data_IF_816104178249
#
_entry.id   IF_816104178249
#
_cell.length_a   1.000
_cell.length_b   1.000
_cell.length_c   1.000
_cell.angle_alpha   90.00
_cell.angle_beta   90.00
_cell.angle_gamma   90.00
#
_symmetry.space_group_name_H-M   'P 1'
#
loop_
_entity.id
_entity.type
_entity.pdbx_description
1 polymer ?
#
# COMPACT_ATOMS: atom_id res chain seq x y z
N UNK A 1 -7.89 16.30 16.13
CA UNK A 1 -6.72 15.64 15.11
C UNK A 1 -5.88 16.59 14.86
N UNK A 2 -5.63 18.08 14.80
CA UNK A 2 -4.47 18.60 14.46
C UNK A 2 -4.10 18.43 13.09
N UNK A 3 -4.84 18.77 12.08
CA UNK A 3 -4.41 18.57 10.63
C UNK A 3 -4.91 20.15 9.76
N UNK A 4 -3.71 19.95 9.24
CA UNK A 4 -4.71 21.48 8.18
C UNK A 4 -5.22 20.92 6.92
N UNK A 5 -5.73 22.18 5.95
CA UNK A 5 -6.08 21.89 5.09
C UNK A 5 -5.56 21.27 3.97
N UNK A 6 -4.47 21.17 3.69
CA UNK A 6 -3.41 20.62 3.10
C UNK A 6 -3.15 19.02 2.83
N UNK A 7 -3.24 18.88 3.90
CA UNK A 7 -3.30 17.25 4.50
C UNK A 7 -4.85 16.94 4.02
N UNK A 8 -5.69 16.97 3.67
CA UNK A 8 -7.11 16.74 3.37
C UNK A 8 -7.23 16.95 2.05
N UNK A 9 -7.15 15.06 1.05
CA UNK A 9 -7.76 14.75 -0.23
C UNK A 9 -8.78 14.51 0.26
N UNK A 10 -10.34 15.06 -0.97
CA UNK A 10 -11.41 14.28 -1.22
C UNK A 10 -11.38 13.75 -1.90
N UNK A 11 -11.81 12.16 -2.08
CA UNK A 11 -12.19 11.13 -3.23
C UNK A 11 -13.58 10.55 -2.93
N UNK A 12 -13.91 9.88 -4.15
CA UNK A 12 -15.40 8.84 -3.72
C UNK A 12 -14.90 7.76 -3.57
N UNK A 13 -15.31 7.90 -2.08
CA UNK A 13 -14.86 6.94 -1.10
C UNK A 13 -13.41 6.33 -1.08
N UNK A 14 -12.67 5.73 -0.12
CA UNK A 14 -11.45 5.10 0.64
C UNK A 14 -10.63 4.61 -1.07
N UNK A 15 -11.49 3.40 -1.57
CA UNK A 15 -10.94 2.69 -2.94
C UNK A 15 -10.55 4.12 -3.92
N UNK A 16 -10.61 5.12 -4.15
CA UNK A 16 -10.20 6.14 -5.21
C UNK A 16 -8.68 6.63 -4.72
N UNK A 17 -9.05 6.63 -2.96
CA UNK A 17 -7.69 7.19 -2.46
C UNK A 17 -6.47 6.09 -2.37
N UNK A 18 -6.99 4.83 -2.13
CA UNK A 18 -5.92 3.82 -2.40
C UNK A 18 -5.53 3.18 -3.74
N UNK A 19 -6.36 3.86 -4.84
CA UNK A 19 -6.10 3.37 -6.17
C UNK A 19 -5.10 4.43 -6.89
N UNK A 20 -5.38 5.59 -5.97
CA UNK A 20 -4.44 7.02 -6.59
C UNK A 20 -3.01 6.44 -5.75
N UNK A 21 -2.92 6.14 -4.72
CA UNK A 21 -1.31 6.03 -3.81
C UNK A 21 -0.85 4.52 -4.64
N UNK A 22 -1.60 3.49 -5.05
CA UNK A 22 -1.09 2.48 -5.55
C UNK A 22 -0.38 3.16 -7.32
N UNK A 23 -1.28 4.05 -7.97
CA UNK A 23 -0.68 4.43 -9.28
C UNK A 23 0.40 5.48 -9.18
N UNK A 24 0.46 6.59 -7.78
CA UNK A 24 1.57 7.18 -7.89
C UNK A 24 2.83 6.83 -7.46
N UNK A 25 2.65 6.12 -6.35
CA UNK A 25 4.17 5.48 -5.86
C UNK A 25 4.34 4.14 -6.07
N UNK A 26 3.88 3.73 -7.13
CA UNK A 26 4.36 2.31 -7.46
C UNK A 26 4.46 2.10 -8.96
N UNK A 27 5.09 1.29 -9.19
CA UNK A 27 5.10 0.68 -10.56
C UNK A 27 7.04 0.30 -11.27
N UNK A 28 6.78 -0.21 -12.33
CA UNK A 28 7.94 -0.54 -12.56
C UNK A 28 9.49 -0.03 -12.32
N UNK A 29 9.13 1.49 -12.80
CA UNK A 29 10.26 2.37 -12.39
C UNK A 29 10.12 3.28 -10.90
N UNK A 30 9.08 2.94 -10.20
CA UNK A 30 8.72 3.44 -9.06
C UNK A 30 8.91 3.00 -7.56
N UNK A 31 8.58 1.48 -7.94
CA UNK A 31 9.01 0.43 -6.90
C UNK A 31 7.53 -0.17 -6.14
N UNK A 32 7.91 -1.22 -5.87
CA UNK A 32 6.64 -2.17 -5.51
C UNK A 32 5.73 -1.86 -4.40
N UNK A 33 4.39 -2.53 -4.15
CA UNK A 33 3.78 -2.53 -3.05
C UNK A 33 4.10 -3.42 -2.39
N UNK A 34 4.58 -3.25 -0.75
CA UNK A 34 4.44 -3.96 0.35
C UNK A 34 3.45 -4.12 1.23
N UNK A 35 2.63 -5.19 1.21
CA UNK A 35 1.35 -5.37 2.19
C UNK A 35 1.72 -6.69 2.90
N UNK A 36 0.72 -6.50 3.89
CA UNK A 36 0.25 -7.26 5.37
C UNK A 36 -0.75 -8.35 4.46
N UNK A 37 -0.30 -9.61 4.76
CA UNK A 37 -1.54 -10.67 4.06
C UNK A 37 -2.12 -12.00 5.27
N UNK A 38 -3.36 -11.59 5.72
CA UNK A 38 -4.80 -11.47 4.50
C UNK A 38 -4.95 -9.88 4.88
N UNK A 39 -5.68 -9.29 4.10
CA UNK A 39 -5.82 -8.12 4.09
C UNK A 39 -6.99 -7.46 2.60
N UNK A 40 -7.17 -6.31 2.39
CA UNK A 40 -8.42 -5.97 1.75
C UNK A 40 -7.48 -5.93 0.34
N UNK A 41 -8.41 -6.60 -0.42
CA UNK A 41 -7.39 -7.51 -1.84
C UNK A 41 -7.25 -5.57 -3.18
N UNK A 42 -8.00 -4.56 -3.23
CA UNK A 42 -8.44 -3.96 -4.04
C UNK A 42 -6.82 -3.07 -4.38
N UNK A 43 -6.41 -2.45 -3.21
CA UNK A 43 -5.02 -1.66 -3.70
C UNK A 43 -3.82 -2.57 -4.41
N UNK A 44 -4.22 -4.53 -3.91
CA UNK A 44 -3.12 -5.41 -4.54
C UNK A 44 -3.61 -5.56 -6.31
N UNK A 45 -4.81 -5.28 -6.54
CA UNK A 45 -4.96 -5.45 -7.70
C UNK A 45 -4.78 -3.95 -8.35
N UNK A 46 -4.97 -2.68 -7.49
CA UNK A 46 -4.73 -1.69 -8.59
C UNK A 46 -3.30 -1.24 -8.45
N UNK A 47 -2.36 -1.72 -7.41
CA UNK A 47 -0.65 -1.85 -7.93
C UNK A 47 -0.20 -2.87 -9.37
N UNK A 48 -0.81 -4.06 -9.44
CA UNK A 48 -0.57 -4.99 -10.08
C UNK A 48 -1.07 -4.53 -11.86
N UNK A 49 -2.22 -3.53 -11.76
CA UNK A 49 -2.73 -3.22 -12.95
C UNK A 49 -1.58 -2.17 -13.63
N UNK A 50 -1.28 -1.27 -12.85
CA UNK A 50 0.27 -0.20 -12.65
C UNK A 50 1.40 -1.34 -13.14
N UNK A 51 1.19 -2.38 -13.24
CA UNK A 51 2.43 -3.05 -13.35
C UNK A 51 3.47 -2.90 -12.44
N UNK A 52 3.10 -2.81 -10.82
CA UNK A 52 4.05 -2.99 -10.16
C UNK A 52 4.20 -4.42 -9.50
N UNK A 53 5.34 -4.42 -9.27
CA UNK A 53 5.56 -6.36 -8.28
C UNK A 53 4.53 -5.62 -6.94
N UNK A 54 4.33 -6.89 -6.12
CA UNK A 54 3.38 -7.19 -5.19
C UNK A 54 4.07 -7.87 -4.35
N UNK A 55 4.93 -7.04 -3.36
CA UNK A 55 5.34 -8.14 -2.23
C UNK A 55 4.04 -8.61 -0.97
N UNK A 56 3.92 -9.77 -0.55
CA UNK A 56 2.83 -10.20 0.29
C UNK A 56 3.81 -10.40 1.33
N UNK A 57 3.80 -9.96 2.78
CA UNK A 57 3.95 -10.45 3.81
C UNK A 57 2.96 -11.14 4.84
N UNK A 58 3.09 -12.30 5.07
CA UNK A 58 2.43 -12.73 6.06
C UNK A 58 1.92 -12.00 7.39
N UNK A 59 0.56 -11.91 7.74
CA UNK A 59 0.25 -11.75 9.40
C UNK A 59 1.39 -12.19 10.07
N UNK A 60 1.69 -12.02 11.51
CA UNK A 60 2.30 -12.86 12.18
C UNK A 60 0.76 -13.98 13.18
N UNK A 61 1.00 -14.46 13.57
CA UNK A 61 0.23 -15.32 14.36
C UNK A 61 -0.93 -14.80 15.04
N UNK A 62 -0.67 -13.59 15.32
CA UNK A 62 -1.71 -12.98 16.23
C UNK A 62 -3.10 -11.96 15.55
N UNK A 63 -2.33 -11.99 13.71
CA UNK A 63 -3.02 -11.28 13.00
C UNK A 63 -2.61 -10.12 12.49
N UNK A 64 -1.14 -9.41 13.42
CA UNK A 64 -0.63 -8.08 13.21
C UNK A 64 0.61 -8.29 11.76
N UNK A 65 0.93 -6.95 11.49
CA UNK A 65 2.00 -6.81 10.65
C UNK A 65 3.17 -7.13 11.11
N UNK A 66 3.60 -8.01 10.20
CA UNK A 66 5.12 -8.20 10.86
C UNK A 66 6.18 -6.85 10.24
N UNK A 67 6.21 -6.21 10.39
CA UNK A 67 6.89 -4.62 10.28
C UNK A 67 8.23 -4.97 10.16
N UNK A 68 9.11 -5.61 10.97
CA UNK A 68 10.42 -5.96 10.46
C UNK A 68 10.65 -6.93 8.84
N UNK A 69 9.94 -7.85 8.62
CA UNK A 69 9.64 -8.40 7.13
C UNK A 69 8.97 -7.23 6.05
N UNK A 70 7.78 -6.65 6.99
CA UNK A 70 7.71 -5.82 5.83
C UNK A 70 8.43 -4.46 5.36
N UNK A 71 9.27 -4.03 6.31
CA UNK A 71 10.45 -3.10 6.05
C UNK A 71 11.59 -3.74 5.49
N UNK A 72 11.92 -4.46 5.46
CA UNK A 72 13.24 -5.26 4.71
C UNK A 72 12.63 -5.68 3.74
N UNK A 73 11.59 -5.65 2.78
CA UNK A 73 10.85 -5.98 1.69
C UNK A 73 11.33 -4.68 1.10
N UNK A 74 10.46 -3.46 1.99
CA UNK A 74 11.00 -1.94 1.42
C UNK A 74 11.59 -1.62 0.15
N UNK A 75 12.18 -1.28 -0.68
CA UNK A 75 13.24 -0.86 -1.65
C UNK A 75 12.35 0.02 -2.83
N UNK A 76 11.63 1.49 -1.66
CA UNK A 76 10.94 2.36 -2.75
C UNK A 76 9.37 2.18 -2.81
N UNK A 77 8.44 2.58 -3.00
CA UNK A 77 7.38 2.70 -3.19
C UNK A 77 6.35 2.55 -2.49
N UNK A 78 5.60 2.14 -1.75
CA UNK A 78 3.89 1.73 -1.04
C UNK A 78 4.21 1.11 -0.29
N UNK A 79 4.20 0.93 0.98
CA UNK A 79 3.78 0.19 2.17
C UNK A 79 2.06 0.14 2.71
N UNK A 80 1.17 -0.51 2.35
CA UNK A 80 -0.11 -0.75 2.92
C UNK A 80 0.04 -2.02 4.25
N UNK A 81 -0.23 -1.40 5.37
CA UNK A 81 -0.46 -1.33 6.81
C UNK A 81 -1.91 -1.42 7.34
#
# INVERSE_FOLDING_TARGET
NNVSHDQILLGDGSGEILKLCAETFTGKQRGALVVGVPTFEAILLNASANGADVVKVPLTGSFAHDLPKMMAAAKGGLIYV
#
